data_IF_009105889296
#
_entry.id   IF_009105889296
#
_cell.length_a   1.000
_cell.length_b   1.000
_cell.length_c   1.000
_cell.angle_alpha   90.00
_cell.angle_beta   90.00
_cell.angle_gamma   90.00
#
_symmetry.space_group_name_H-M   'P 1'
#
loop_
_entity.id
_entity.type
_entity.pdbx_description
1 polymer ?
#
# COMPACT_ATOMS: atom_id res chain seq x y z
N UNK A 1 -0.70 -13.77 -15.76
CA UNK A 1 0.11 -13.34 -17.37
C UNK A 1 1.37 -13.60 -17.10
N UNK A 2 1.89 -13.38 -18.41
CA UNK A 2 3.54 -14.11 -18.62
C UNK A 2 4.42 -12.55 -18.23
N UNK A 3 5.57 -12.79 -18.07
CA UNK A 3 6.22 -11.85 -17.94
C UNK A 3 5.92 -10.63 -16.96
N UNK A 4 4.99 -11.41 -15.73
CA UNK A 4 4.27 -9.88 -15.05
C UNK A 4 5.52 -9.26 -13.90
N UNK A 5 6.72 -9.78 -13.81
CA UNK A 5 7.65 -9.27 -12.67
C UNK A 5 8.32 -8.38 -13.43
N UNK A 6 8.48 -8.58 -14.77
CA UNK A 6 9.53 -7.83 -15.62
C UNK A 6 8.64 -6.80 -15.82
N UNK A 7 7.30 -6.59 -16.60
CA UNK A 7 6.78 -5.54 -16.60
C UNK A 7 6.16 -4.62 -15.25
N UNK A 8 5.99 -5.11 -14.28
CA UNK A 8 5.77 -4.43 -13.50
C UNK A 8 7.17 -3.62 -12.69
N UNK A 9 8.25 -4.45 -12.72
CA UNK A 9 9.65 -3.34 -12.22
C UNK A 9 9.53 -2.09 -13.91
N UNK A 10 9.29 -2.39 -14.92
CA UNK A 10 9.71 -1.65 -16.17
C UNK A 10 8.61 -0.34 -15.51
N UNK A 11 6.86 -0.79 -15.24
CA UNK A 11 6.73 0.18 -14.72
C UNK A 11 6.75 1.03 -13.66
N UNK A 12 7.20 0.38 -13.07
CA UNK A 12 7.82 1.07 -11.18
C UNK A 12 9.08 1.89 -11.51
N UNK A 13 9.86 1.50 -12.63
CA UNK A 13 11.19 2.66 -12.53
C UNK A 13 10.75 3.50 -13.58
N UNK A 14 9.45 3.71 -14.46
CA UNK A 14 8.88 4.63 -15.14
C UNK A 14 8.03 5.12 -14.65
N UNK A 15 7.70 4.90 -13.35
CA UNK A 15 6.95 5.95 -12.20
C UNK A 15 5.19 6.16 -12.53
N UNK A 16 4.77 5.10 -13.40
CA UNK A 16 3.42 4.68 -13.58
C UNK A 16 2.98 4.24 -12.59
N UNK A 17 3.53 3.26 -12.01
CA UNK A 17 3.12 2.40 -11.18
C UNK A 17 3.60 1.90 -10.06
N UNK A 18 3.91 2.14 -9.03
CA UNK A 18 5.29 1.48 -7.53
C UNK A 18 3.70 1.66 -6.14
N UNK A 19 4.57 0.83 -4.89
CA UNK A 19 3.99 0.20 -4.01
C UNK A 19 3.58 2.23 -3.27
N UNK A 20 4.27 3.03 -3.73
CA UNK A 20 4.36 4.37 -3.01
C UNK A 20 2.77 4.72 -3.89
N UNK A 21 3.20 4.39 -4.95
CA UNK A 21 1.88 5.30 -5.84
C UNK A 21 0.56 4.42 -5.47
N UNK A 22 0.80 3.23 -5.02
CA UNK A 22 -0.64 2.34 -4.52
C UNK A 22 -1.06 3.01 -3.05
N UNK A 23 -0.08 3.01 -2.62
CA UNK A 23 -0.25 3.60 -0.67
C UNK A 23 -0.62 4.67 -0.62
N UNK A 24 -0.19 6.02 -1.60
CA UNK A 24 -0.86 7.16 -1.68
C UNK A 24 -2.23 7.02 -2.20
N UNK A 25 -2.41 6.90 -3.37
CA UNK A 25 -3.41 7.21 -4.00
C UNK A 25 -4.42 6.15 -4.27
N UNK A 26 -4.45 5.13 -3.96
CA UNK A 26 -5.45 3.72 -3.24
C UNK A 26 -5.51 3.57 -1.96
N UNK A 27 -4.49 3.09 -1.37
CA UNK A 27 -4.67 2.54 0.57
C UNK A 27 -4.91 3.44 1.20
N UNK A 28 -4.77 4.26 1.35
CA UNK A 28 -4.84 5.99 2.07
C UNK A 28 -6.71 6.38 1.47
N UNK A 29 -6.44 6.45 0.42
CA UNK A 29 -8.31 6.68 -0.14
C UNK A 29 -9.22 6.00 0.64
N UNK A 30 -9.16 4.63 -0.03
CA UNK A 30 -9.99 3.48 0.12
C UNK A 30 -10.45 3.70 1.77
N UNK A 31 -9.25 3.70 2.59
CA UNK A 31 -9.49 3.31 4.28
C UNK A 31 -10.26 4.85 5.06
N UNK A 32 -10.16 6.12 4.03
CA UNK A 32 -10.35 7.28 4.19
C UNK A 32 -11.87 7.25 3.92
N UNK A 33 -12.35 7.09 2.94
CA UNK A 33 -13.90 7.01 1.51
C UNK A 33 -14.44 6.22 2.64
N UNK A 34 -14.46 4.36 2.90
CA UNK A 34 -14.54 3.58 3.61
C UNK A 34 -15.00 4.10 4.75
N UNK A 35 -14.08 4.85 5.42
CA UNK A 35 -14.25 5.48 7.17
C UNK A 35 -14.13 4.23 8.09
N UNK A 36 -12.93 3.52 7.58
CA UNK A 36 -13.08 2.12 8.36
C UNK A 36 -12.34 2.25 9.51
N UNK A 37 -11.60 2.92 9.81
CA UNK A 37 -11.44 3.54 11.51
C UNK A 37 -12.38 3.96 12.26
N UNK A 38 -13.74 4.34 11.70
CA UNK A 38 -14.52 4.88 12.79
C UNK A 38 -16.01 3.82 13.11
N UNK A 39 -15.33 2.76 12.53
CA UNK A 39 -16.57 1.59 12.83
C UNK A 39 -16.70 0.92 14.03
N UNK A 40 -17.14 1.57 14.68
CA UNK A 40 -17.89 1.22 16.26
C UNK A 40 -18.30 -0.10 17.02
N UNK A 41 -18.31 -0.63 17.82
CA UNK A 41 -19.01 -2.03 18.38
C UNK A 41 -18.34 -3.42 17.67
N UNK A 42 -17.18 -2.96 17.16
CA UNK A 42 -16.42 -4.47 16.87
C UNK A 42 -15.69 -5.15 18.18
N UNK A 43 -16.21 -6.13 18.23
CA UNK A 43 -15.01 -7.61 19.32
C UNK A 43 -14.43 -7.88 18.90
N UNK A 44 -13.58 -9.02 19.62
CA UNK A 44 -12.86 -9.84 19.49
C UNK A 44 -12.20 -9.32 18.28
N UNK A 45 -12.17 -11.09 17.03
CA UNK A 45 -11.46 -10.77 16.20
C UNK A 45 -11.81 -9.96 14.96
N UNK A 46 -12.71 -9.40 14.99
CA UNK A 46 -13.22 -8.25 14.28
C UNK A 46 -12.58 -6.99 14.96
N UNK A 47 -12.61 -6.81 15.93
CA UNK A 47 -11.87 -5.65 16.18
C UNK A 47 -10.31 -5.32 15.83
N UNK A 48 -9.17 -6.51 16.17
CA UNK A 48 -8.37 -6.97 15.22
C UNK A 48 -8.33 -6.97 14.60
N UNK A 49 -9.40 -7.15 13.74
CA UNK A 49 -9.07 -6.98 11.98
C UNK A 49 -8.83 -5.70 11.53
N UNK A 50 -10.02 -4.81 12.37
CA UNK A 50 -9.85 -3.11 11.75
C UNK A 50 -8.19 -2.73 12.08
N UNK A 51 -7.75 -3.26 13.24
CA UNK A 51 -6.23 -2.63 13.76
C UNK A 51 -5.67 -2.93 12.53
N UNK A 52 -5.61 -4.72 12.10
CA UNK A 52 -4.85 -5.11 10.65
C UNK A 52 -4.85 -4.19 9.55
N UNK A 53 -6.43 -3.72 9.31
CA UNK A 53 -6.95 -3.06 8.17
C UNK A 53 -6.21 -1.55 8.17
N UNK A 54 -6.56 -1.09 9.43
CA UNK A 54 -5.53 0.20 10.03
C UNK A 54 -4.54 0.48 9.15
N UNK A 55 -3.46 -0.59 9.90
CA UNK A 55 -2.29 -0.81 9.72
C UNK A 55 -1.21 -1.27 7.90
N UNK A 56 -2.06 -1.29 7.82
CA UNK A 56 -1.79 -1.56 6.15
C UNK A 56 -1.13 -0.40 5.02
N UNK A 57 -1.54 0.77 5.03
CA UNK A 57 -0.61 1.78 4.46
C UNK A 57 1.07 1.79 5.01
N UNK A 58 0.80 1.50 6.11
CA UNK A 58 2.42 1.66 6.87
C UNK A 58 3.39 0.41 6.68
N UNK A 59 2.35 -0.27 6.50
CA UNK A 59 3.78 -1.55 6.01
C UNK A 59 3.55 -2.15 4.57
N UNK A 60 2.94 -1.43 3.57
CA UNK A 60 3.03 -1.06 2.34
C UNK A 60 3.96 0.49 2.48
N UNK A 61 4.37 1.02 2.79
CA UNK A 61 5.22 2.49 2.88
C UNK A 61 6.62 1.85 2.96
N UNK A 62 6.77 0.80 4.42
CA UNK A 62 8.21 0.35 4.46
C UNK A 62 8.73 -0.63 3.63
N UNK A 63 7.33 -1.44 2.87
CA UNK A 63 7.80 -2.38 1.58
C UNK A 63 8.64 -1.10 0.34
N UNK A 64 8.05 -0.33 0.15
CA UNK A 64 8.03 1.12 -0.95
C UNK A 64 9.66 1.81 -0.82
N UNK A 65 10.02 1.88 0.68
CA UNK A 65 10.88 2.46 0.35
C UNK A 65 12.11 1.22 0.89
N UNK A 66 12.00 0.16 1.13
CA UNK A 66 13.31 -0.66 1.17
C UNK A 66 13.35 -1.16 -0.48
N UNK A 67 12.23 -0.93 -1.32
CA UNK A 67 12.19 -1.43 -3.30
C UNK A 67 12.75 -0.19 -3.30
N UNK A 68 12.14 1.20 -3.51
CA UNK A 68 13.08 2.36 -3.71
C UNK A 68 14.34 2.21 -3.74
N UNK A 69 14.97 1.93 -2.40
CA UNK A 69 16.47 2.12 -2.15
C UNK A 69 17.14 0.99 -2.88
N UNK A 70 16.53 -0.29 -3.13
CA UNK A 70 17.56 -1.46 -3.94
C UNK A 70 16.88 -1.46 -5.19
N UNK A 71 16.77 -0.14 -5.97
CA UNK A 71 16.50 0.21 -7.00
C UNK A 71 17.13 1.20 -7.96
N UNK A 72 17.53 1.80 -6.39
CA UNK A 72 18.52 3.36 -6.52
C UNK A 72 17.10 4.19 -7.06
N UNK A 73 15.96 4.00 -7.07
CA UNK A 73 14.96 5.04 -7.13
C UNK A 73 14.97 6.39 -6.02
N UNK A 74 14.66 7.62 -6.53
CA UNK A 74 14.50 9.04 -5.42
C UNK A 74 12.90 8.60 -5.42
N UNK A 75 12.67 9.19 -4.60
CA UNK A 75 10.85 9.09 -4.17
C UNK A 75 10.34 9.97 -5.49
N UNK A 76 9.12 10.01 -5.57
CA UNK A 76 8.77 11.25 -6.73
C UNK A 76 7.95 11.99 -5.60
#
# INVERSE_FOLDING_TARGET
MPNFMRRAVEMAKAGVYNLRIHHDRVLKPLLRDWDVGSITGLTGASAEMQEKIMNLPDRVLRKAEILERRMGMTPA
#
